data_IF_241691240278
#
_entry.id   IF_241691240278
#
_cell.length_a   1.000
_cell.length_b   1.000
_cell.length_c   1.000
_cell.angle_alpha   90.00
_cell.angle_beta   90.00
_cell.angle_gamma   90.00
#
_symmetry.space_group_name_H-M   'P 1'
#
loop_
_entity.id
_entity.type
_entity.pdbx_description
1 polymer ?
#
# COMPACT_ATOMS: atom_id res chain seq x y z
N UNK A 1 4.62 -28.11 -0.83
CA UNK A 1 5.18 -27.50 -2.13
C UNK A 1 4.89 -28.39 -2.81
N UNK A 2 4.14 -28.13 -3.86
CA UNK A 2 4.38 -28.45 -5.28
C UNK A 2 5.29 -28.01 -6.22
N UNK A 3 5.26 -29.62 -7.40
CA UNK A 3 6.17 -29.74 -7.93
C UNK A 3 5.96 -29.78 -9.46
N UNK A 4 6.21 -29.29 -10.46
CA UNK A 4 5.70 -29.15 -11.91
C UNK A 4 6.87 -28.97 -12.15
N UNK A 5 7.14 -30.11 -13.86
CA UNK A 5 8.06 -29.19 -14.50
C UNK A 5 7.26 -29.16 -16.12
N UNK A 6 8.23 -28.22 -16.17
CA UNK A 6 7.73 -27.40 -17.51
C UNK A 6 8.65 -26.98 -18.55
N UNK A 7 8.77 -27.62 -19.86
CA UNK A 7 9.35 -26.94 -20.76
C UNK A 7 9.63 -25.72 -21.16
N UNK A 8 10.47 -25.22 -22.02
CA UNK A 8 10.53 -23.49 -22.71
C UNK A 8 9.30 -23.97 -23.60
N UNK A 9 8.31 -22.51 -23.12
CA UNK A 9 7.55 -21.95 -23.75
C UNK A 9 6.54 -22.85 -23.15
N UNK A 10 6.34 -23.50 -22.07
CA UNK A 10 5.15 -24.05 -21.07
C UNK A 10 4.89 -23.09 -20.13
N UNK A 11 3.63 -23.00 -19.70
CA UNK A 11 3.20 -22.08 -18.84
C UNK A 11 2.43 -22.53 -17.32
N UNK A 12 2.24 -21.93 -16.39
CA UNK A 12 2.02 -22.63 -14.81
C UNK A 12 0.89 -21.25 -14.41
N UNK A 13 -0.34 -21.90 -14.15
CA UNK A 13 -1.78 -20.76 -13.79
C UNK A 13 -1.55 -20.98 -11.95
N UNK A 14 -1.63 -20.37 -11.57
CA UNK A 14 -2.02 -20.08 -10.30
C UNK A 14 -2.94 -19.27 -10.22
N UNK A 15 -4.38 -20.04 -9.32
CA UNK A 15 -5.88 -19.04 -9.06
C UNK A 15 -5.80 -18.69 -10.60
N UNK A 16 -6.66 -17.80 -10.91
CA UNK A 16 -7.34 -17.25 -12.26
C UNK A 16 -6.42 -15.86 -12.31
N UNK A 17 -5.64 -15.17 -11.73
CA UNK A 17 -4.87 -14.15 -12.04
C UNK A 17 -3.75 -14.25 -12.98
N UNK A 18 -2.98 -14.86 -11.66
CA UNK A 18 -1.51 -15.41 -11.54
C UNK A 18 -0.47 -16.81 -12.92
N UNK A 19 -0.12 -16.50 -14.00
CA UNK A 19 0.62 -17.11 -15.22
C UNK A 19 2.01 -16.77 -14.90
N UNK A 20 2.33 -17.98 -14.79
CA UNK A 20 3.91 -18.32 -14.67
C UNK A 20 5.19 -18.67 -16.09
N UNK A 21 5.27 -18.55 -16.75
CA UNK A 21 5.52 -19.03 -18.07
C UNK A 21 7.39 -18.86 -17.96
N UNK A 22 7.67 -20.26 -19.23
CA UNK A 22 8.91 -20.35 -18.99
C UNK A 22 9.64 -19.74 -20.68
N UNK A 23 10.30 -18.14 -20.20
CA UNK A 23 10.59 -17.55 -21.20
C UNK A 23 12.13 -18.29 -21.87
N UNK A 24 12.85 -18.89 -21.04
CA UNK A 24 14.01 -18.83 -21.87
C UNK A 24 15.30 -19.99 -20.71
N UNK A 25 15.51 -21.32 -21.38
CA UNK A 25 17.01 -21.70 -20.11
C UNK A 25 18.23 -21.63 -20.74
N UNK A 26 19.01 -21.26 -20.02
CA UNK A 26 20.62 -20.60 -20.39
C UNK A 26 21.53 -21.46 -19.37
N UNK A 27 21.65 -22.72 -20.25
CA UNK A 27 22.38 -23.40 -18.71
C UNK A 27 21.78 -23.63 -17.14
N UNK A 28 21.97 -23.23 -16.04
CA UNK A 28 21.60 -22.95 -15.27
C UNK A 28 20.64 -21.81 -14.86
N UNK A 29 20.81 -20.91 -15.70
CA UNK A 29 19.71 -20.02 -15.09
C UNK A 29 18.34 -20.03 -16.26
N UNK A 30 16.98 -19.46 -15.42
CA UNK A 30 16.10 -19.96 -16.24
C UNK A 30 15.22 -18.38 -15.79
N UNK A 31 14.57 -17.78 -17.83
CA UNK A 31 14.24 -16.99 -17.66
C UNK A 31 12.65 -17.23 -17.27
N UNK A 32 12.03 -16.62 -15.60
CA UNK A 32 10.42 -17.08 -15.68
C UNK A 32 9.88 -15.52 -16.30
N UNK A 33 8.83 -15.38 -16.81
CA UNK A 33 7.63 -14.39 -16.78
C UNK A 33 6.97 -14.91 -15.74
N UNK A 34 6.44 -13.97 -14.88
CA UNK A 34 5.65 -14.15 -14.19
C UNK A 34 4.28 -12.58 -14.67
N UNK A 35 3.07 -12.93 -15.40
CA UNK A 35 1.96 -11.89 -14.97
C UNK A 35 1.42 -12.30 -13.96
N UNK A 36 0.66 -10.88 -12.76
CA UNK A 36 0.25 -10.92 -12.33
C UNK A 36 -0.53 -9.48 -12.12
N UNK A 37 -1.18 -9.26 -11.20
CA UNK A 37 -2.52 -8.15 -11.26
C UNK A 37 -1.51 -7.24 -10.18
N UNK A 38 -1.88 -6.24 -10.55
CA UNK A 38 -1.12 -4.97 -9.86
C UNK A 38 -1.68 -4.93 -8.21
N UNK A 39 -2.39 -5.77 -7.77
CA UNK A 39 -2.59 -6.28 -5.99
C UNK A 39 -1.89 -7.07 -5.72
N UNK A 40 -1.15 -8.27 -6.68
CA UNK A 40 -0.41 -8.98 -6.26
C UNK A 40 1.33 -8.40 -6.39
N UNK A 41 2.25 -7.95 -5.52
CA UNK A 41 3.68 -7.45 -5.59
C UNK A 41 4.47 -8.82 -5.80
N UNK A 42 4.68 -9.06 -6.90
CA UNK A 42 5.83 -9.89 -7.34
C UNK A 42 7.73 -9.29 -6.87
N UNK A 43 8.15 -10.44 -6.03
CA UNK A 43 9.78 -9.61 -5.54
C UNK A 43 10.54 -11.31 -6.08
N UNK A 44 11.69 -11.04 -5.83
CA UNK A 44 12.66 -11.75 -5.79
C UNK A 44 12.85 -12.60 -4.27
N UNK A 45 12.97 -13.51 -4.13
CA UNK A 45 13.16 -14.13 -2.75
C UNK A 45 13.81 -13.10 -1.90
N UNK A 46 15.22 -13.20 -2.38
CA UNK A 46 16.52 -12.20 -1.77
C UNK A 46 16.02 -11.23 -1.50
N UNK A 47 15.30 -10.04 -1.55
CA UNK A 47 15.11 -9.12 -1.70
C UNK A 47 13.87 -9.00 -0.86
N UNK A 48 12.71 -9.80 -0.85
CA UNK A 48 11.50 -10.26 -0.30
C UNK A 48 11.97 -10.62 1.43
N UNK A 49 13.08 -11.11 1.54
CA UNK A 49 13.89 -11.80 3.13
C UNK A 49 14.51 -10.22 3.61
N UNK A 50 15.08 -10.03 2.76
CA UNK A 50 15.67 -8.53 3.18
C UNK A 50 14.62 -7.25 4.03
N UNK A 51 13.35 -7.38 2.90
CA UNK A 51 12.82 -5.97 3.59
C UNK A 51 12.17 -6.52 4.75
N UNK A 52 11.98 -7.75 4.92
CA UNK A 52 10.84 -8.30 6.29
C UNK A 52 12.31 -8.62 7.12
N UNK A 53 13.17 -8.70 6.92
CA UNK A 53 14.35 -8.67 8.39
C UNK A 53 14.53 -7.24 8.60
N UNK A 54 14.42 -5.87 8.02
CA UNK A 54 14.52 -5.25 8.05
C UNK A 54 13.62 -4.19 8.50
N UNK A 55 12.02 -4.77 8.37
CA UNK A 55 10.65 -4.25 8.70
C UNK A 55 10.53 -5.08 10.25
N UNK A 56 11.11 -6.11 10.45
CA UNK A 56 11.42 -6.43 11.69
C UNK A 56 12.43 -5.85 12.48
N UNK A 57 13.71 -5.42 12.44
CA UNK A 57 14.33 -4.70 13.03
C UNK A 57 13.88 -3.55 13.15
N UNK A 58 13.34 -2.68 12.57
CA UNK A 58 12.29 -1.58 12.75
C UNK A 58 11.31 -1.76 13.50
N UNK A 59 11.01 -2.61 14.07
CA UNK A 59 9.72 -2.90 14.77
C UNK A 59 10.24 -3.26 16.05
N UNK A 60 11.36 -3.11 16.43
CA UNK A 60 12.24 -3.47 17.62
C UNK A 60 12.09 -2.29 18.87
N UNK A 61 11.35 -1.93 19.66
CA UNK A 61 11.87 -0.84 20.62
C UNK A 61 12.91 -0.71 20.69
N UNK A 62 13.26 0.39 20.02
CA UNK A 62 15.46 0.74 20.43
C UNK A 62 14.65 1.39 21.69
N UNK A 63 15.08 0.73 22.73
CA UNK A 63 15.04 1.26 24.13
C UNK A 63 16.74 2.73 24.35
N UNK A 64 16.88 3.41 23.31
CA UNK A 64 17.73 4.20 22.78
C UNK A 64 16.36 5.84 22.57
N UNK A 65 16.31 6.55 23.36
CA UNK A 65 16.18 8.00 23.40
C UNK A 65 15.14 8.62 21.91
N UNK A 66 14.13 8.02 22.18
CA UNK A 66 12.75 8.42 21.19
C UNK A 66 12.80 9.80 21.55
N UNK A 67 13.07 10.40 22.39
CA UNK A 67 13.14 12.14 23.12
C UNK A 67 14.49 12.71 21.61
N UNK A 68 15.26 12.26 21.84
CA UNK A 68 16.33 12.98 21.10
C UNK A 68 16.34 12.94 19.48
N UNK A 69 15.35 12.28 19.27
CA UNK A 69 15.18 11.70 17.52
C UNK A 69 13.81 13.06 17.68
N UNK A 70 13.02 13.49 18.25
CA UNK A 70 12.36 14.53 18.20
C UNK A 70 12.75 16.08 18.44
N UNK A 71 13.64 15.77 19.21
CA UNK A 71 14.79 17.05 19.18
C UNK A 71 15.55 17.19 18.06
N UNK A 72 15.55 16.58 17.41
CA UNK A 72 16.73 17.20 16.05
C UNK A 72 15.87 17.04 15.31
N UNK A 73 14.21 16.65 14.64
CA UNK A 73 13.65 16.71 13.77
C UNK A 73 13.08 18.36 14.34
N UNK A 74 12.53 18.64 15.77
CA UNK A 74 12.44 20.10 15.67
C UNK A 74 13.21 21.28 15.34
N UNK A 75 14.42 20.78 15.60
CA UNK A 75 15.70 21.66 14.93
C UNK A 75 15.50 21.93 13.17
N UNK A 76 15.12 21.27 12.68
CA UNK A 76 15.08 21.34 11.48
C UNK A 76 14.04 21.68 10.83
N UNK A 77 12.61 21.43 10.87
CA UNK A 77 11.57 21.95 10.98
C UNK A 77 11.44 23.44 11.44
N UNK A 78 11.72 24.88 10.46
CA UNK A 78 11.54 25.99 10.60
C UNK A 78 9.79 25.81 10.75
N UNK A 79 9.21 26.14 11.67
CA UNK A 79 8.12 25.97 12.36
C UNK A 79 6.99 26.59 11.08
N UNK A 80 5.65 26.37 10.99
CA UNK A 80 4.52 26.80 10.61
C UNK A 80 4.76 28.23 11.05
N UNK A 81 4.75 28.98 9.74
CA UNK A 81 4.82 30.52 10.05
C UNK A 81 4.05 31.22 11.20
N UNK A 82 4.13 31.49 12.19
CA UNK A 82 3.29 32.22 13.47
C UNK A 82 2.47 33.20 12.71
N UNK A 83 2.04 33.43 11.49
CA UNK A 83 0.68 34.60 10.94
C UNK A 83 0.17 33.72 10.12
N UNK A 84 -0.12 31.86 10.43
CA UNK A 84 -1.05 31.42 10.34
C UNK A 84 -2.02 31.10 10.83
N UNK A 85 -3.59 31.72 11.13
CA UNK A 85 -4.01 31.70 11.69
C UNK A 85 -4.65 30.46 11.42
N UNK A 86 -5.45 29.52 13.00
CA UNK A 86 -5.42 28.28 12.67
C UNK A 86 -7.04 27.98 12.14
N UNK A 87 -7.42 28.27 11.25
CA UNK A 87 -8.71 27.70 11.37
C UNK A 87 -9.20 26.64 10.41
N UNK A 88 -9.63 25.87 11.15
CA UNK A 88 -10.50 24.63 10.97
C UNK A 88 -11.56 24.59 13.10
N UNK A 89 -11.90 25.76 12.89
CA UNK A 89 -13.08 25.10 13.96
C UNK A 89 -14.08 24.55 13.40
N UNK A 90 -14.25 23.54 13.95
CA UNK A 90 -15.14 21.93 13.64
C UNK A 90 -16.65 22.31 14.03
N UNK A 91 -16.49 23.61 14.60
CA UNK A 91 -18.63 23.93 15.27
C UNK A 91 -18.95 24.70 14.14
N UNK A 92 -18.70 25.03 12.94
CA UNK A 92 -19.27 25.07 11.65
C UNK A 92 -19.66 24.35 10.67
N UNK A 93 -19.28 23.03 10.57
CA UNK A 93 -20.11 21.77 10.02
C UNK A 93 -21.19 21.90 9.93
N UNK A 94 -21.79 21.97 8.54
CA UNK A 94 -23.55 22.06 8.30
C UNK A 94 -24.30 21.29 8.58
N UNK A 95 -24.90 20.93 9.90
CA UNK A 95 -25.91 20.12 10.42
C UNK A 95 -26.83 19.69 8.60
N UNK A 96 -26.57 18.03 9.06
CA UNK A 96 -26.88 17.46 7.64
C UNK A 96 -28.75 17.67 8.16
N UNK A 97 -29.17 18.03 7.05
CA UNK A 97 -30.61 18.63 6.73
C UNK A 97 -31.35 16.69 7.61
N UNK A 98 -31.63 16.50 8.38
CA UNK A 98 -32.41 15.67 8.93
C UNK A 98 -33.88 15.50 7.93
N UNK A 99 -33.91 13.86 7.57
CA UNK A 99 -34.72 13.31 6.18
C UNK A 99 -36.20 13.35 6.83
N UNK A 100 -37.51 14.09 6.12
CA UNK A 100 -38.73 13.88 6.91
C UNK A 100 -39.83 14.75 6.02
N UNK A 101 -40.33 14.16 5.85
CA UNK A 101 -41.75 14.55 4.97
C UNK A 101 -41.89 15.86 4.23
N UNK A 102 -42.55 15.23 2.81
CA UNK A 102 -43.75 14.88 2.98
C UNK A 102 -45.03 15.64 2.38
N UNK A 103 -44.98 16.18 1.06
CA UNK A 103 -46.52 16.22 0.86
C UNK A 103 -46.63 16.72 -0.69
N UNK A 104 -47.47 15.51 -1.05
CA UNK A 104 -49.02 16.06 -1.62
C UNK A 104 -49.01 17.35 -2.78
N UNK A 105 -49.06 17.02 -3.95
CA UNK A 105 -49.58 17.63 -4.82
C UNK A 105 -49.35 17.77 -6.12
N UNK A 106 -49.82 17.28 -7.21
CA UNK A 106 -50.22 17.92 -8.42
C UNK A 106 -51.34 19.09 -8.63
N UNK A 107 -51.10 19.97 -9.48
CA UNK A 107 -51.80 19.64 -10.83
C UNK A 107 -51.56 20.63 -12.03
N UNK A 108 -52.18 19.45 -12.82
CA UNK A 108 -52.17 20.16 -14.38
C UNK A 108 -51.71 21.65 -15.04
N UNK A 109 -51.46 22.04 -16.21
CA UNK A 109 -52.08 22.80 -17.17
C UNK A 109 -50.95 21.70 -18.55
#
# INVERSE_FOLDING_TARGET
MLILTRKLGESITIGDDIKVSVLGIRGRQVRLGIEAPTKVVVHREEIYVKIQEENRKATKPVKGDLLGVVKLIKGKIKGPDKDRPSVIDYKDAPRRPDGGAGDSQKPTA
#
